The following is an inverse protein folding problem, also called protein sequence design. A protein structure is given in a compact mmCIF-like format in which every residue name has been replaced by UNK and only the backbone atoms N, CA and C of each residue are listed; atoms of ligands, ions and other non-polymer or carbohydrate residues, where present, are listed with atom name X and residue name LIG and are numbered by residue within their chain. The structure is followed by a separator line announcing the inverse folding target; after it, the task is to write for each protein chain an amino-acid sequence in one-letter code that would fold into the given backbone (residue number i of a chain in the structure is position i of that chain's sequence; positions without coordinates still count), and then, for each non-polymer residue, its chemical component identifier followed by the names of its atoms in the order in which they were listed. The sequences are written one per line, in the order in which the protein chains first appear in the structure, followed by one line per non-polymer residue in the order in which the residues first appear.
data_IF_912635221281
#
_entry.id   IF_912635221281
#
_cell.length_a   1.000
_cell.length_b   1.000
_cell.length_c   1.000
_cell.angle_alpha   90.00
_cell.angle_beta   90.00
_cell.angle_gamma   90.00
#
_symmetry.space_group_name_H-M   'P 1'
#
loop_
_entity.id
_entity.type
_entity.pdbx_description
1 polymer ?
#
# COMPACT_ATOMS: atom_id res chain seq x y z
N UNK A 1 -4.78 -6.40 2.40
CA UNK A 1 -4.77 -7.24 0.99
C UNK A 1 -5.12 -8.45 0.35
N UNK A 2 -5.67 -9.08 2.03
CA UNK A 2 -6.44 -10.26 1.42
C UNK A 2 -7.75 -9.76 0.64
N UNK A 3 -8.13 -8.95 0.87
CA UNK A 3 -9.57 -8.95 -0.15
C UNK A 3 -8.76 -9.04 -1.53
N UNK A 4 -7.96 -8.12 -1.80
CA UNK A 4 -7.31 -8.03 -3.32
C UNK A 4 -6.96 -9.26 -4.07
N UNK A 5 -6.10 -10.57 -2.84
CA UNK A 5 -5.74 -11.71 -3.62
C UNK A 5 -6.98 -12.39 -3.70
N UNK A 6 -8.08 -12.22 -3.09
CA UNK A 6 -9.51 -13.04 -2.86
C UNK A 6 -10.08 -12.54 -4.08
N UNK A 7 -10.12 -11.06 -4.29
CA UNK A 7 -11.11 -10.46 -5.69
C UNK A 7 -10.47 -11.06 -6.98
N UNK A 8 -8.73 -10.47 -7.14
CA UNK A 8 -7.53 -10.83 -8.45
C UNK A 8 -7.39 -11.96 -8.49
N UNK A 9 -7.50 -13.38 -7.23
CA UNK A 9 -6.63 -13.97 -7.46
C UNK A 9 -5.17 -13.82 -8.07
N UNK A 10 -4.02 -12.98 -8.18
CA UNK A 10 -3.08 -12.62 -8.29
C UNK A 10 -2.57 -12.30 -7.63
N UNK A 11 -0.98 -12.61 -7.17
CA UNK A 11 0.00 -11.84 -6.54
C UNK A 11 0.37 -10.70 -7.19
N UNK A 12 0.56 -10.68 -8.56
CA UNK A 12 1.04 -9.38 -8.96
C UNK A 12 -0.03 -7.66 -8.82
N UNK A 13 -1.37 -8.15 -8.31
CA UNK A 13 -2.41 -7.38 -7.98
C UNK A 13 -1.75 -7.23 -6.46
N UNK A 14 -1.46 -8.51 -5.45
CA UNK A 14 -0.80 -7.87 -4.12
C UNK A 14 0.55 -7.35 -4.02
N UNK A 15 1.26 -7.27 -5.27
CA UNK A 15 2.23 -6.24 -5.37
C UNK A 15 2.00 -4.94 -5.33
N UNK A 16 1.51 -4.15 -6.64
CA UNK A 16 0.66 -2.84 -6.63
C UNK A 16 -0.13 -2.37 -5.61
N UNK A 17 -0.64 -3.27 -4.52
CA UNK A 17 -1.08 -2.89 -3.81
C UNK A 17 -0.65 -2.65 -2.49
N UNK A 18 0.68 -3.45 -2.42
CA UNK A 18 2.09 -3.52 -1.19
C UNK A 18 2.64 -1.89 -1.67
N UNK A 19 3.10 -1.98 -2.97
CA UNK A 19 3.80 -0.50 -3.31
C UNK A 19 2.72 0.49 -2.90
N UNK A 20 1.67 0.79 -2.84
CA UNK A 20 0.61 2.16 -2.26
C UNK A 20 0.77 1.88 -0.89
N UNK A 21 0.60 1.07 -0.13
CA UNK A 21 1.12 1.13 1.19
C UNK A 21 1.95 1.34 1.41
N UNK A 22 3.02 0.95 0.58
CA UNK A 22 4.62 2.00 1.21
C UNK A 22 4.53 3.40 1.13
N UNK A 23 3.78 3.76 -0.13
CA UNK A 23 3.78 5.23 -0.38
C UNK A 23 3.02 6.12 0.28
N UNK A 24 1.92 5.05 0.80
CA UNK A 24 1.14 5.82 2.17
C UNK A 24 1.59 6.17 3.29
N UNK A 25 2.35 4.76 3.73
CA UNK A 25 3.70 5.48 5.21
C UNK A 25 4.49 6.10 4.47
N UNK A 26 5.33 5.72 3.64
CA UNK A 26 5.86 6.99 3.97
C UNK A 26 6.38 8.44 3.55
N UNK A 27 4.85 8.34 2.84
CA UNK A 27 4.57 10.08 2.51
C UNK A 27 3.39 10.37 2.93
N UNK A 28 3.71 10.36 4.05
CA UNK A 28 2.09 10.40 5.83
C UNK A 28 1.12 10.80 5.04
N UNK A 29 0.74 9.77 4.16
CA UNK A 29 -1.04 9.72 3.96
C UNK A 29 -1.64 8.57 4.99
N UNK A 30 -2.18 9.19 5.41
CA UNK A 30 -3.46 8.36 6.54
C UNK A 30 -4.81 8.56 6.46
N UNK A 31 -4.69 9.21 5.40
CA UNK A 31 -6.98 8.73 4.85
C UNK A 31 -6.78 7.97 4.00
N UNK A 32 -5.77 6.60 4.01
CA UNK A 32 -6.19 5.20 3.10
C UNK A 32 -6.73 4.65 3.33
N UNK A 33 -8.42 5.14 3.75
CA UNK A 33 -9.30 4.64 4.20
C UNK A 33 -9.89 3.56 2.92
N UNK A 34 -10.88 2.17 3.11
CA UNK A 34 -11.23 1.05 2.30
C UNK A 34 -11.67 1.73 1.42
N UNK A 35 -12.61 3.38 0.89
CA UNK A 35 -12.93 3.78 -0.47
C UNK A 35 -11.79 4.29 -1.33
N UNK A 36 -10.54 4.09 -0.60
CA UNK A 36 -9.12 4.49 -1.71
C UNK A 36 -8.99 3.33 -2.11
N UNK A 37 -9.21 2.01 -2.10
CA UNK A 37 -8.79 1.06 -2.88
C UNK A 37 -10.18 0.38 -3.67
N UNK A 38 -9.88 0.64 -4.56
CA UNK A 38 -11.06 0.21 -6.07
C UNK A 38 -10.49 -0.83 -6.90
N UNK A 39 -11.36 -1.68 -7.22
CA UNK A 39 -10.66 -2.51 -8.40
C UNK A 39 -11.91 -2.58 -9.58
N UNK A 40 -11.06 -2.75 -10.99
CA UNK A 40 -11.50 -2.67 -12.21
C UNK A 40 -12.08 -3.64 -13.10
N UNK A 41 -13.47 -4.57 -13.12
CA UNK A 41 -13.73 -5.85 -13.97
C UNK A 41 -12.89 -5.73 -15.61
N UNK A 42 -12.48 -6.15 -15.40
CA UNK A 42 -11.64 -6.59 -17.29
C UNK A 42 -12.40 -7.66 -18.04
N UNK A 43 -13.64 -7.22 -18.50
CA UNK A 43 -14.00 -8.40 -19.79
C UNK A 43 -13.67 -9.32 -20.43
N UNK A 44 -12.45 -8.37 -20.68
CA UNK A 44 -11.62 -9.55 -21.96
C UNK A 44 -10.88 -10.10 -20.88
N UNK A 45 -10.74 -10.57 -20.16
CA UNK A 45 -9.75 -11.20 -19.57
C UNK A 45 -10.88 -12.13 -18.36
N UNK A 46 -11.91 -11.79 -18.28
CA UNK A 46 -12.72 -11.93 -17.11
C UNK A 46 -12.32 -12.18 -15.59
N UNK A 47 -11.91 -10.83 -15.31
CA UNK A 47 -11.06 -10.66 -14.13
C UNK A 47 -11.10 -9.43 -13.46
N UNK A 48 -11.01 -9.52 -12.18
CA UNK A 48 -10.63 -8.41 -11.42
C UNK A 48 -9.38 -7.96 -10.96
N UNK A 49 -9.17 -6.48 -11.25
CA UNK A 49 -8.04 -6.12 -11.40
C UNK A 49 -7.81 -4.55 -10.44
N UNK A 50 -7.09 -4.36 -9.67
CA UNK A 50 -6.50 -3.59 -8.95
C UNK A 50 -6.73 -1.57 -9.76
N UNK A 51 -7.30 -1.17 -9.54
CA UNK A 51 -7.10 0.15 -10.08
C UNK A 51 -6.06 0.94 -9.75
N UNK A 52 -5.56 1.94 -10.62
CA UNK A 52 -4.67 3.10 -10.56
C UNK A 52 -4.56 3.53 -9.43
N UNK A 53 -4.31 3.93 -8.29
CA UNK A 53 -4.01 5.11 -7.27
C UNK A 53 -4.60 6.40 -7.43
N UNK A 54 -5.40 6.85 -6.46
CA UNK A 54 -5.68 8.14 -6.75
C UNK A 54 -6.05 8.49 -4.96
N UNK A 55 -6.17 9.78 -4.96
CA UNK A 55 -6.58 10.63 -3.55
C UNK A 55 -5.18 9.98 -2.72
N UNK A 56 -3.94 10.85 -3.50
CA UNK A 56 -2.69 10.81 -2.56
C UNK A 56 -2.38 11.87 -2.41
N UNK A 57 -2.92 12.06 -0.67
CA UNK A 57 -2.61 13.77 -0.48
C UNK A 57 -1.73 13.14 0.92
N UNK A 58 -1.32 14.44 1.86
CA UNK A 58 -0.68 14.54 2.79
C UNK A 58 -1.51 14.66 3.93
N UNK A 59 -1.95 14.06 4.90
CA UNK A 59 -3.15 13.73 5.87
C UNK A 59 -2.81 13.52 6.85
N UNK A 60 -3.42 13.76 8.18
CA UNK A 60 -3.39 13.03 9.48
C UNK A 60 -4.40 12.31 9.68
N UNK A 61 -5.59 12.08 8.97
CA UNK A 61 -6.79 11.64 9.21
C UNK A 61 -7.54 11.29 10.98
N UNK A 62 -8.36 10.80 11.12
CA UNK A 62 -8.91 10.34 12.52
C UNK A 62 -7.61 10.19 13.47
N UNK A 63 -7.50 11.06 14.72
CA UNK A 63 -6.71 10.11 15.86
C UNK A 63 -5.40 10.30 15.50
N UNK A 64 -5.07 10.53 14.28
CA UNK A 64 -3.64 10.67 14.36
C UNK A 64 -2.77 9.25 14.04
N UNK A 65 -3.93 8.45 13.01
CA UNK A 65 -3.39 7.41 12.61
C UNK A 65 -3.81 6.81 11.13
N UNK A 66 -3.16 5.96 10.70
CA UNK A 66 -4.12 5.48 9.19
C UNK A 66 -5.09 4.77 9.51
N UNK A 67 -5.81 5.30 8.47
CA UNK A 67 -7.23 4.25 8.40
C UNK A 67 -6.90 2.74 8.28
N UNK A 68 -6.27 2.71 7.41
CA UNK A 68 -5.96 0.85 7.56
C UNK A 68 -4.37 1.19 7.96
N UNK A 69 -4.65 0.42 8.93
CA UNK A 69 -3.46 -0.10 9.69
C UNK A 69 -2.52 -1.68 9.07
N UNK A 70 -0.82 -0.77 9.45
CA UNK A 70 -0.17 -1.70 8.70
C UNK A 70 0.79 -2.96 9.75
N UNK A 71 0.06 -3.95 9.54
CA UNK A 71 0.53 -4.86 10.73
C UNK A 71 -0.38 -4.57 12.06
N UNK A 72 -1.15 -3.79 12.21
CA UNK A 72 -1.96 -3.60 13.54
C UNK A 72 -1.63 -2.41 14.21
N UNK A 73 -0.15 -1.70 13.80
CA UNK A 73 -0.01 -0.11 13.92
C UNK A 73 -0.31 0.58 13.01
N UNK A 74 -1.06 1.57 13.57
CA UNK A 74 -1.86 2.92 12.48
C UNK A 74 -1.10 3.96 13.35
N UNK A 75 0.01 4.23 14.01
CA UNK A 75 0.80 5.38 14.55
C UNK A 75 1.67 5.69 13.45
N UNK A 76 2.59 4.99 13.67
CA UNK A 76 4.22 5.50 12.79
C UNK A 76 4.50 3.76 12.31
N UNK A 77 3.42 2.82 11.31
CA UNK A 77 4.71 1.95 10.95
C UNK A 77 5.79 2.28 10.29
N UNK A 78 6.47 1.25 10.93
CA UNK A 78 8.10 1.15 10.39
C UNK A 78 7.94 -0.04 9.18
N UNK A 79 9.55 0.09 9.04
CA UNK A 79 9.58 -1.30 7.73
C UNK A 79 9.60 -2.30 8.06
N UNK A 80 9.69 -2.60 9.37
CA UNK A 80 9.24 -4.67 9.83
C UNK A 80 7.70 -4.58 9.80
N UNK A 81 7.38 -3.40 10.37
CA UNK A 81 5.74 -3.57 9.96
C UNK A 81 5.24 -3.80 8.37
N UNK A 82 5.64 -2.94 7.93
CA UNK A 82 5.64 -2.81 6.27
C UNK A 82 6.09 -4.79 5.52
N UNK A 83 7.23 -4.87 6.18
CA UNK A 83 7.81 -6.69 6.04
C UNK A 83 7.37 -7.41 6.47
N UNK A 84 6.41 -6.89 7.47
CA UNK A 84 5.28 -8.08 8.04
C UNK A 84 3.99 -8.71 7.57
N UNK A 85 3.35 -7.66 6.58
CA UNK A 85 2.12 -7.68 5.94
C UNK A 85 3.11 -8.67 4.60
N UNK A 86 3.73 -7.92 3.99
CA UNK A 86 4.29 -8.86 2.54
C UNK A 86 4.41 -10.15 3.20
N UNK A 87 5.51 -10.43 4.26
CA UNK A 87 5.53 -12.02 4.60
C UNK A 87 4.10 -13.03 4.86
N UNK A 88 3.23 -12.10 5.26
CA UNK A 88 1.54 -12.48 5.63
C UNK A 88 0.45 -13.08 4.63
N UNK A 89 1.09 -12.27 3.82
CA UNK A 89 0.42 -12.69 2.70
C UNK A 89 0.91 -13.24 1.41
N UNK A 90 2.41 -13.50 1.71
CA UNK A 90 3.38 -14.56 0.98
C UNK A 90 4.08 -13.65 -0.40
N UNK A 91 4.38 -12.79 0.00
CA UNK A 91 5.31 -11.83 -1.41
C UNK A 91 6.50 -12.35 -1.19
N UNK A 92 7.13 -11.99 -2.24
CA UNK A 92 8.66 -12.53 -2.61
C UNK A 92 9.26 -11.86 -1.48
N UNK A 93 9.98 -12.07 -0.30
CA UNK A 93 10.70 -10.80 0.92
C UNK A 93 11.53 -10.36 0.46
N UNK A 94 12.69 -10.69 -0.68
CA UNK A 94 14.08 -9.83 -1.44
C UNK A 94 13.17 -8.55 -2.25
N UNK A 95 12.29 -9.38 -2.77
CA UNK A 95 11.45 -8.20 -4.21
C UNK A 95 10.45 -7.07 -2.80
N UNK A 96 10.31 -7.64 -2.03
CA UNK A 96 9.00 -6.47 -0.60
C UNK A 96 10.38 -5.77 -0.31
N UNK A 97 11.26 -6.15 0.20
CA UNK A 97 12.47 -5.05 0.60
C UNK A 97 12.66 -4.42 0.01
N UNK A 98 13.00 -4.66 -1.56
CA UNK A 98 13.79 -3.82 -2.44
C UNK A 98 12.89 -2.79 -2.56
N UNK A 99 11.13 -3.27 -2.86
CA UNK A 99 9.90 -2.29 -3.45
C UNK A 99 10.53 -1.04 -2.07
N UNK A 100 9.91 -1.79 -0.74
CA UNK A 100 9.41 -0.88 0.22
C UNK A 100 11.04 0.41 0.28
N UNK A 101 12.20 -0.06 0.16
CA UNK A 101 13.11 0.86 0.08
C UNK A 101 13.30 1.99 -0.93
N UNK A 102 12.99 1.39 -2.21
CA UNK A 102 12.82 2.11 -3.42
C UNK A 102 11.74 3.06 -3.69
N UNK A 103 10.48 2.92 -2.64
CA UNK A 103 9.28 3.99 -2.23
C UNK A 103 9.95 4.77 -1.25
N UNK A 104 10.33 4.29 -0.49
CA UNK A 104 11.17 5.47 0.74
C UNK A 104 11.82 6.11 -0.06
N UNK A 105 12.51 6.01 -0.55
CA UNK A 105 14.08 6.20 -1.34
C UNK A 105 13.46 7.69 -2.32
N UNK A 106 12.35 7.06 -2.79
CA UNK A 106 11.77 7.83 -3.91
C UNK A 106 10.90 8.91 -3.57
N UNK A 107 9.91 8.69 -2.17
CA UNK A 107 9.03 9.65 -1.23
C UNK A 107 10.54 10.49 -0.79
N UNK A 108 11.15 10.53 -0.15
CA UNK A 108 12.53 11.24 0.34
C UNK A 108 12.45 12.35 -0.67
N UNK A 109 13.47 11.59 -1.89
CA UNK A 109 14.28 12.76 -2.73
C UNK A 109 12.59 13.40 -3.82
N UNK A 110 11.39 13.15 -3.45
CA UNK A 110 10.52 13.94 -4.35
C UNK A 110 9.81 14.88 -3.75
N UNK A 111 9.50 14.13 -2.69
CA UNK A 111 8.61 14.74 -1.08
C UNK A 111 9.46 15.09 -0.13
N UNK A 112 10.32 15.18 0.19
CA UNK A 112 11.34 15.59 1.44
C UNK A 112 10.76 16.79 1.84
N UNK A 113 11.10 17.60 1.04
CA UNK A 113 10.39 18.90 1.93
C UNK A 113 9.15 19.89 1.85
N UNK A 114 8.06 18.90 1.51
CA UNK A 114 6.91 18.91 1.84
C UNK A 114 6.53 18.10 3.21
N UNK A 115 7.22 16.94 3.32
CA UNK A 115 6.95 15.94 5.09
C UNK A 115 7.62 16.45 6.14
#
# INVERSE_FOLDING_TARGET
MQLTLQLTKSMEECEKLYRLMCFNVYAHNRDDHSKNFTYLYDEDECSWKLSPAYDLTYSNSIGGEHATTVNGNGVNPELDDILAVAKKIGLNMTMARKTALNIRDCVSEMLGEYL
#
